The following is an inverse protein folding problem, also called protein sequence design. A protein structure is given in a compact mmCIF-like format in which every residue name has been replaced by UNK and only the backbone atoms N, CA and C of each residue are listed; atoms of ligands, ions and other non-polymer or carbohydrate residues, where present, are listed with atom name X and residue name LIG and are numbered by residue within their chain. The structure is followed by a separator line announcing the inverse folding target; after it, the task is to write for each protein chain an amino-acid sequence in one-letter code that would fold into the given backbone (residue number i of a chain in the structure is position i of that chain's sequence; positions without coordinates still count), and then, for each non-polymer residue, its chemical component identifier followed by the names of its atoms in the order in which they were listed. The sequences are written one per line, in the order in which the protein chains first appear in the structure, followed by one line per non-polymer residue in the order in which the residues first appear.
data_IF_407457704026
#
_entry.id   IF_407457704026
#
_cell.length_a   1.000
_cell.length_b   1.000
_cell.length_c   1.000
_cell.angle_alpha   90.00
_cell.angle_beta   90.00
_cell.angle_gamma   90.00
#
_symmetry.space_group_name_H-M   'P 1'
#
loop_
_entity.id
_entity.type
_entity.pdbx_description
1 polymer ?
#
# COMPACT_ATOMS: atom_id res chain seq x y z
N UNK A 1 8.13 35.11 -68.38
CA UNK A 1 8.60 35.30 -67.06
C UNK A 1 8.93 34.84 -66.04
N UNK A 2 10.21 34.19 -65.67
CA UNK A 2 10.88 33.33 -64.60
C UNK A 2 10.96 34.12 -63.51
N UNK A 3 10.43 33.28 -62.69
CA UNK A 3 10.21 33.70 -60.99
C UNK A 3 11.21 32.22 -60.46
N UNK A 4 12.40 32.66 -59.71
CA UNK A 4 13.34 31.73 -59.06
C UNK A 4 12.78 31.42 -57.88
N UNK A 5 12.71 30.13 -57.73
CA UNK A 5 13.17 29.29 -56.35
C UNK A 5 14.30 29.89 -55.19
N UNK A 6 13.63 30.29 -54.22
CA UNK A 6 14.59 30.72 -52.84
C UNK A 6 14.72 29.22 -52.19
N UNK A 7 15.17 28.06 -52.04
CA UNK A 7 15.13 27.29 -50.87
C UNK A 7 15.79 28.03 -49.60
N UNK A 8 15.32 27.43 -48.58
CA UNK A 8 16.18 27.81 -47.16
C UNK A 8 15.64 26.92 -46.20
N UNK A 9 16.78 25.64 -45.97
CA UNK A 9 16.54 24.69 -45.50
C UNK A 9 16.98 25.21 -44.05
N UNK A 10 16.06 25.50 -42.78
CA UNK A 10 16.57 25.61 -41.42
C UNK A 10 16.34 24.12 -40.60
N UNK A 11 17.64 23.77 -40.50
CA UNK A 11 17.57 22.40 -40.13
C UNK A 11 17.51 22.93 -37.87
N UNK A 12 16.65 22.32 -37.30
CA UNK A 12 15.96 22.62 -36.20
C UNK A 12 16.98 21.30 -35.36
N UNK A 13 17.91 21.75 -34.92
CA UNK A 13 18.59 20.86 -33.55
C UNK A 13 17.84 20.83 -32.30
N UNK A 14 17.05 19.91 -32.53
CA UNK A 14 16.51 19.36 -31.21
C UNK A 14 17.69 18.76 -30.23
N UNK A 15 17.81 20.16 -28.97
CA UNK A 15 18.46 19.86 -28.03
C UNK A 15 18.09 19.00 -26.48
N UNK A 16 17.79 17.37 -26.75
CA UNK A 16 17.50 16.56 -26.02
C UNK A 16 18.11 16.77 -24.10
N UNK A 17 17.65 17.77 -23.49
CA UNK A 17 17.19 18.33 -22.26
C UNK A 17 17.63 17.17 -21.08
N UNK A 18 18.78 16.33 -21.20
CA UNK A 18 19.08 15.22 -20.34
C UNK A 18 18.69 15.98 -18.88
N UNK A 19 17.50 15.88 -18.23
CA UNK A 19 17.18 16.00 -16.95
C UNK A 19 17.80 15.16 -15.63
N UNK A 20 19.57 15.16 -15.40
CA UNK A 20 19.78 14.56 -14.45
C UNK A 20 19.09 14.66 -13.19
N UNK A 21 18.50 14.45 -12.78
CA UNK A 21 18.02 14.05 -11.48
C UNK A 21 18.15 13.80 -10.71
N UNK A 22 19.19 14.82 -10.13
CA UNK A 22 20.40 14.24 -8.67
C UNK A 22 19.32 13.97 -7.47
N UNK A 23 19.32 12.65 -7.44
CA UNK A 23 18.64 11.94 -6.26
C UNK A 23 19.86 12.31 -5.27
N UNK A 24 19.04 12.93 -4.08
CA UNK A 24 19.67 14.06 -3.18
C UNK A 24 20.23 12.23 -2.02
N UNK A 25 21.64 12.87 -1.91
CA UNK A 25 23.29 11.66 -1.16
C UNK A 25 21.98 11.20 0.46
N UNK A 26 21.25 12.47 1.02
CA UNK A 26 20.94 12.47 1.90
C UNK A 26 19.95 11.29 2.53
N UNK A 27 19.45 11.02 1.42
CA UNK A 27 17.91 10.55 1.47
C UNK A 27 18.75 9.10 1.65
N UNK A 28 19.48 8.83 0.47
CA UNK A 28 20.04 7.53 0.59
C UNK A 28 21.18 6.71 1.82
N UNK A 29 21.81 8.11 2.73
CA UNK A 29 22.79 8.19 4.09
C UNK A 29 21.54 7.07 4.86
N UNK A 30 20.01 7.97 5.29
CA UNK A 30 19.56 7.70 6.48
C UNK A 30 18.88 6.07 5.96
N UNK A 31 18.51 5.87 4.52
CA UNK A 31 18.64 4.61 4.40
C UNK A 31 19.48 3.14 4.76
N UNK A 32 20.55 3.77 4.48
CA UNK A 32 21.90 2.99 4.42
C UNK A 32 22.05 3.18 6.35
N UNK A 33 21.82 3.91 6.89
CA UNK A 33 22.37 3.96 8.50
C UNK A 33 21.00 3.43 9.08
N UNK A 34 19.83 3.43 8.69
CA UNK A 34 18.72 2.65 9.67
C UNK A 34 18.84 1.30 9.24
N UNK A 35 19.34 0.43 7.88
CA UNK A 35 19.65 -0.81 7.68
C UNK A 35 21.02 -1.50 8.92
N UNK A 36 21.92 -0.87 8.99
CA UNK A 36 22.47 -1.36 9.96
C UNK A 36 22.80 -0.88 11.18
N UNK A 37 21.10 -0.45 12.01
CA UNK A 37 20.98 -0.09 13.63
C UNK A 37 20.87 -1.39 14.15
N UNK A 38 21.83 -1.20 15.44
CA UNK A 38 21.31 -2.51 15.82
C UNK A 38 19.48 -2.84 16.59
N UNK A 39 19.24 -1.72 16.59
CA UNK A 39 17.80 -2.36 16.41
C UNK A 39 16.63 -3.08 15.23
N UNK A 40 17.31 -2.34 13.98
CA UNK A 40 17.08 -3.29 12.63
C UNK A 40 17.41 -4.65 12.38
N UNK A 41 18.63 -5.18 13.25
CA UNK A 41 19.82 -6.20 13.14
C UNK A 41 18.55 -6.85 14.48
N UNK A 42 18.22 -6.73 15.14
CA UNK A 42 17.73 -7.38 16.54
C UNK A 42 16.19 -8.19 15.60
N UNK A 43 15.44 -6.49 14.83
CA UNK A 43 14.11 -7.06 14.33
C UNK A 43 14.48 -7.94 13.03
N UNK A 44 15.10 -8.19 12.57
CA UNK A 44 15.68 -9.31 11.36
C UNK A 44 15.53 -10.47 12.21
N UNK A 45 16.54 -10.32 12.96
CA UNK A 45 16.42 -11.92 13.63
C UNK A 45 15.46 -12.40 14.31
N UNK A 46 14.67 -11.28 15.11
CA UNK A 46 13.37 -12.10 15.27
C UNK A 46 12.19 -12.46 14.69
N UNK A 47 12.16 -11.68 12.72
CA UNK A 47 11.30 -11.54 12.14
C UNK A 47 12.08 -13.50 11.48
N UNK A 48 13.15 -13.49 11.40
CA UNK A 48 13.60 -14.66 10.47
C UNK A 48 13.31 -16.05 11.97
N UNK A 49 13.54 -15.49 12.99
CA UNK A 49 12.81 -16.79 14.22
C UNK A 49 11.52 -16.65 14.12
N UNK A 50 10.88 -16.26 14.00
CA UNK A 50 9.24 -16.27 13.89
C UNK A 50 9.06 -17.02 12.59
N UNK A 51 9.57 -16.67 11.77
CA UNK A 51 8.92 -17.24 10.11
C UNK A 51 9.69 -18.82 10.09
N UNK A 52 11.30 -18.63 11.16
CA UNK A 52 11.18 -20.47 10.96
C UNK A 52 10.70 -21.42 11.86
N UNK A 53 9.77 -20.69 13.04
CA UNK A 53 8.99 -21.19 13.77
C UNK A 53 6.99 -21.82 12.91
N UNK A 54 7.15 -20.58 13.31
CA UNK A 54 5.45 -20.37 11.76
C UNK A 54 6.13 -19.97 10.50
N UNK A 55 5.82 -20.68 9.50
CA UNK A 55 5.91 -20.45 8.02
C UNK A 55 5.01 -19.65 7.38
N UNK A 56 3.94 -19.69 8.25
CA UNK A 56 2.76 -18.45 8.04
C UNK A 56 2.92 -17.09 8.48
N UNK A 57 3.51 -16.81 9.52
CA UNK A 57 4.64 -15.63 9.63
C UNK A 57 5.51 -14.97 8.34
N UNK A 58 5.59 -15.79 7.62
CA UNK A 58 6.79 -15.04 6.41
C UNK A 58 5.91 -13.69 5.79
N UNK A 59 6.78 -12.39 5.43
CA UNK A 59 5.58 -11.62 4.35
C UNK A 59 5.67 -11.73 2.75
N UNK A 60 4.67 -12.00 2.35
CA UNK A 60 4.89 -12.16 0.94
C UNK A 60 4.38 -11.22 0.00
N UNK A 61 5.63 -10.70 -1.00
CA UNK A 61 5.52 -9.45 -1.05
C UNK A 61 3.83 -9.32 -2.18
N UNK A 62 3.43 -8.29 -2.37
CA UNK A 62 2.38 -7.69 -2.78
C UNK A 62 3.18 -6.69 -4.16
N UNK A 63 2.67 -7.05 -5.87
CA UNK A 63 3.06 -5.85 -7.09
C UNK A 63 1.98 -6.08 -7.74
N UNK A 64 2.12 -5.02 -8.76
CA UNK A 64 1.38 -4.69 -9.55
C UNK A 64 1.40 -5.45 -10.61
N UNK A 65 -0.12 -6.12 -11.07
CA UNK A 65 -0.16 -7.10 -11.44
C UNK A 65 -1.31 -7.13 -12.20
N UNK A 66 -2.15 -8.46 -13.43
CA UNK A 66 -3.48 -8.01 -13.59
C UNK A 66 -4.21 -8.61 -12.38
N UNK A 67 -5.69 -7.59 -12.14
CA UNK A 67 -5.80 -7.58 -11.30
C UNK A 67 -5.78 -6.94 -10.18
N UNK A 68 -4.14 -6.41 -9.55
CA UNK A 68 -3.70 -5.48 -8.53
C UNK A 68 -3.16 -4.47 -8.77
N UNK A 69 -3.97 -3.30 -8.66
CA UNK A 69 -2.74 -1.53 -8.40
C UNK A 69 -2.19 -1.37 -7.58
N UNK A 70 -1.07 -1.44 -7.01
CA UNK A 70 -0.29 -0.49 -6.10
C UNK A 70 -0.31 1.16 -5.76
N UNK A 71 -0.92 1.74 -5.26
CA UNK A 71 -0.95 3.32 -5.49
C UNK A 71 -0.96 3.75 -4.15
N UNK A 72 0.43 2.89 -3.51
CA UNK A 72 0.89 3.05 -2.05
C UNK A 72 0.66 4.76 -1.45
N UNK A 73 -0.05 5.10 -1.02
CA UNK A 73 -0.81 6.75 -0.82
C UNK A 73 0.33 7.03 0.25
N UNK A 74 0.94 6.47 1.49
CA UNK A 74 2.09 6.84 2.02
C UNK A 74 3.52 7.17 1.51
N UNK A 75 4.03 6.46 0.32
CA UNK A 75 5.23 7.10 -0.68
C UNK A 75 5.30 7.96 -0.97
N UNK A 76 4.16 8.62 -0.81
CA UNK A 76 3.35 10.08 -2.13
C UNK A 76 3.44 11.23 -0.57
N UNK A 77 3.34 12.16 -1.48
CA UNK A 77 2.50 13.06 -0.44
C UNK A 77 1.31 13.07 -0.88
N UNK A 78 0.32 12.70 -1.57
CA UNK A 78 -1.33 12.32 -1.90
C UNK A 78 -2.16 12.17 -1.10
N UNK A 79 -1.55 11.98 0.84
CA UNK A 79 -2.24 11.16 2.01
C UNK A 79 -2.71 12.57 2.75
N UNK A 80 -3.28 12.17 3.85
CA UNK A 80 -3.58 13.33 4.90
C UNK A 80 -2.59 14.01 5.38
N UNK A 81 -1.68 13.12 5.51
CA UNK A 81 0.28 14.37 5.85
C UNK A 81 0.45 15.18 5.63
N UNK A 82 0.22 14.74 4.12
CA UNK A 82 0.83 15.96 2.72
C UNK A 82 2.40 15.62 2.36
N UNK A 83 2.85 14.74 3.56
CA UNK A 83 4.19 14.40 3.49
C UNK A 83 4.79 12.78 2.93
N UNK A 84 5.56 12.19 2.23
CA UNK A 84 6.18 11.26 1.84
C UNK A 84 6.42 10.67 3.52
N UNK A 85 5.94 9.45 3.59
CA UNK A 85 6.04 8.74 4.81
C UNK A 85 7.39 7.73 5.12
N UNK A 86 7.18 6.83 3.73
CA UNK A 86 8.23 6.05 4.03
C UNK A 86 8.99 6.35 2.11
N UNK A 87 9.55 5.74 1.78
CA UNK A 87 10.45 5.75 0.22
C UNK A 87 9.16 5.02 -0.89
N UNK A 88 9.57 5.19 -1.88
CA UNK A 88 8.74 4.51 -3.35
C UNK A 88 8.99 3.41 -3.13
N UNK A 89 8.24 2.35 -3.55
CA UNK A 89 8.46 0.98 -3.21
C UNK A 89 8.07 0.41 -4.51
N UNK A 90 8.26 -0.73 -4.92
CA UNK A 90 7.76 -1.26 -6.05
C UNK A 90 6.86 -3.14 -5.25
N UNK A 91 6.46 -2.82 -4.35
CA UNK A 91 6.13 -3.93 -3.58
C UNK A 91 5.20 -3.58 -2.11
N UNK A 92 3.80 -3.82 -1.61
CA UNK A 92 4.05 -3.98 -0.14
C UNK A 92 3.78 -5.22 -0.02
N UNK A 93 3.51 -5.85 1.67
CA UNK A 93 3.84 -7.10 2.17
C UNK A 93 2.31 -7.64 2.80
N UNK A 94 1.79 -8.87 2.79
CA UNK A 94 0.66 -9.18 4.22
C UNK A 94 1.51 -10.76 4.34
N UNK A 95 1.64 -11.02 5.66
CA UNK A 95 1.47 -12.43 6.17
C UNK A 95 1.14 -13.53 5.39
N UNK A 96 1.25 -14.50 5.34
CA UNK A 96 1.17 -15.68 4.20
C UNK A 96 -0.11 -16.10 4.12
N UNK A 97 -0.37 -16.27 6.02
CA UNK A 97 -2.05 -16.40 5.63
C UNK A 97 -3.04 -15.30 4.89
N UNK A 98 -2.55 -14.57 5.66
CA UNK A 98 -3.25 -13.18 5.21
C UNK A 98 -3.55 -13.11 3.41
N UNK A 99 -1.87 -13.44 3.11
CA UNK A 99 -1.69 -13.34 1.69
C UNK A 99 -2.85 -14.26 0.88
N UNK A 100 -2.95 -15.73 1.39
CA UNK A 100 -3.35 -16.87 1.08
C UNK A 100 -4.71 -16.34 0.82
N UNK A 101 -5.55 -15.74 1.78
CA UNK A 101 -6.74 -15.53 2.64
C UNK A 101 -7.37 -14.01 1.33
N UNK A 102 -6.36 -13.30 1.22
CA UNK A 102 -6.34 -11.99 0.00
C UNK A 102 -6.39 -12.75 -1.32
N UNK A 103 -5.47 -13.54 -1.91
CA UNK A 103 -5.90 -14.08 -2.94
C UNK A 103 -7.30 -14.78 -3.09
N UNK A 104 -8.18 -15.34 -2.34
CA UNK A 104 -9.25 -15.74 -2.31
C UNK A 104 -10.20 -14.84 -2.87
N UNK A 105 -10.41 -14.07 -1.82
CA UNK A 105 -11.44 -12.41 -2.42
C UNK A 105 -11.00 -11.77 -3.57
N UNK A 106 -9.71 -11.69 -4.16
CA UNK A 106 -9.18 -11.68 -5.10
C UNK A 106 -9.66 -11.97 -6.85
N UNK A 107 -10.10 -13.33 -6.23
CA UNK A 107 -10.30 -14.56 -6.96
C UNK A 107 -11.88 -14.19 -7.28
N UNK A 108 -12.82 -14.15 -6.14
CA UNK A 108 -14.00 -13.45 -6.30
C UNK A 108 -14.14 -12.07 -7.20
N UNK A 109 -13.22 -11.39 -6.52
CA UNK A 109 -13.68 -9.84 -7.31
C UNK A 109 -13.53 -9.77 -8.75
N UNK A 110 -12.37 -10.82 -8.85
CA UNK A 110 -11.89 -10.78 -10.95
C UNK A 110 -12.77 -11.15 -11.28
N UNK A 111 -13.75 -12.64 -11.04
CA UNK A 111 -14.54 -13.18 -11.88
C UNK A 111 -15.89 -12.52 -12.00
N UNK A 112 -15.55 -11.03 -10.89
CA UNK A 112 -16.73 -10.35 -10.94
C UNK A 112 -16.77 -9.31 -12.28
N UNK A 113 -15.76 -9.16 -12.71
CA UNK A 113 -14.61 -8.05 -13.39
C UNK A 113 -14.37 -6.99 -12.72
N UNK A 114 -13.84 -7.09 -11.38
CA UNK A 114 -13.26 -5.97 -10.49
C UNK A 114 -11.81 -6.53 -9.78
N UNK A 115 -11.00 -5.71 -10.39
CA UNK A 115 -9.49 -5.84 -9.39
C UNK A 115 -9.07 -4.68 -8.20
N UNK A 116 -8.22 -4.76 -7.64
CA UNK A 116 -7.80 -4.08 -6.47
C UNK A 116 -7.17 -2.80 -6.48
N UNK A 117 -7.27 -2.07 -5.45
CA UNK A 117 -6.50 -0.52 -5.73
C UNK A 117 -5.66 -0.37 -4.23
N UNK A 118 -4.70 -0.98 -4.08
CA UNK A 118 -3.80 -1.08 -2.78
C UNK A 118 -3.54 -0.02 -2.56
N UNK A 119 -4.06 0.48 -1.50
CA UNK A 119 -3.49 2.17 -0.77
C UNK A 119 -2.46 1.95 0.45
N UNK A 120 -2.44 0.91 1.40
CA UNK A 120 -1.34 0.35 1.51
C UNK A 120 -1.58 -1.12 2.74
N UNK A 121 -0.65 -2.02 3.13
CA UNK A 121 -0.58 -3.03 3.62
C UNK A 121 0.55 -3.03 4.82
N UNK A 122 1.18 -3.58 4.77
CA UNK A 122 3.00 -3.74 5.24
C UNK A 122 2.89 -1.96 5.62
N UNK A 123 3.03 -1.57 6.84
CA UNK A 123 3.51 -0.25 7.46
C UNK A 123 4.75 -0.20 8.17
N UNK A 124 6.08 -0.31 8.36
CA UNK A 124 6.89 -0.07 9.08
C UNK A 124 6.25 0.37 10.66
N UNK A 125 6.81 0.72 11.68
CA UNK A 125 6.05 0.94 12.71
C UNK A 125 6.70 2.84 13.22
N UNK A 126 7.75 2.83 12.70
CA UNK A 126 8.24 3.93 12.65
C UNK A 126 7.21 5.09 12.10
N UNK A 127 6.23 4.83 10.83
CA UNK A 127 5.45 5.86 10.08
C UNK A 127 4.59 5.71 11.00
N UNK A 128 3.92 4.28 11.74
CA UNK A 128 2.51 5.00 12.99
C UNK A 128 2.80 5.89 13.73
N UNK A 129 4.04 5.80 14.00
CA UNK A 129 4.55 7.05 14.92
C UNK A 129 4.35 8.30 14.51
N UNK A 130 4.97 8.23 13.25
CA UNK A 130 5.20 9.66 12.57
C UNK A 130 3.65 10.12 12.47
N UNK A 131 2.65 9.24 11.82
CA UNK A 131 1.27 9.60 11.71
C UNK A 131 0.84 10.03 13.10
N UNK A 132 0.85 9.27 14.26
CA UNK A 132 0.63 9.38 15.37
C UNK A 132 1.04 10.78 16.43
N UNK A 133 1.98 11.22 16.22
CA UNK A 133 2.98 12.96 15.98
C UNK A 133 2.07 13.92 15.33
N UNK A 134 1.16 13.58 13.91
CA UNK A 134 0.80 14.64 13.12
C UNK A 134 -1.05 14.90 13.89
N UNK A 135 -1.91 13.54 14.50
CA UNK A 135 -3.24 12.73 14.60
C UNK A 135 -3.10 12.04 15.72
N UNK A 136 -3.15 12.76 17.38
CA UNK A 136 -2.96 12.37 18.17
C UNK A 136 -4.44 11.94 19.11
N UNK A 137 -5.49 10.76 17.83
CA UNK A 137 -6.38 10.63 17.95
C UNK A 137 -6.77 9.13 17.09
N UNK A 138 -6.77 8.16 18.66
CA UNK A 138 -6.66 6.27 18.25
C UNK A 138 -8.35 6.01 17.17
N UNK A 139 -8.68 7.07 17.01
CA UNK A 139 -10.18 6.43 15.72
C UNK A 139 -9.63 6.51 14.22
N UNK A 140 -8.64 7.16 13.87
CA UNK A 140 -8.05 7.42 13.33
C UNK A 140 -6.50 7.04 12.77
N UNK A 141 -5.68 6.85 13.97
CA UNK A 141 -4.40 6.30 13.85
C UNK A 141 -3.85 5.85 15.21
N UNK A 142 -3.66 4.13 14.96
CA UNK A 142 -3.31 3.80 16.14
C UNK A 142 -2.75 4.35 16.99
N UNK A 143 -2.33 4.42 18.42
CA UNK A 143 -1.58 4.53 19.17
C UNK A 143 -0.18 4.06 19.50
N UNK A 144 0.62 4.28 19.04
CA UNK A 144 2.19 3.56 19.44
C UNK A 144 2.26 2.22 20.44
N UNK A 145 1.82 2.50 21.45
CA UNK A 145 1.73 1.19 22.44
C UNK A 145 1.00 -0.06 21.84
N UNK A 146 0.18 0.44 21.10
CA UNK A 146 -0.76 -0.74 20.60
C UNK A 146 -0.22 -1.59 19.17
N UNK A 147 0.39 -0.33 18.54
CA UNK A 147 0.90 -0.52 16.90
C UNK A 147 -0.35 -1.02 16.24
N UNK A 148 0.05 -0.78 15.23
CA UNK A 148 -1.47 -0.87 13.85
C UNK A 148 -1.22 -2.87 13.65
N UNK A 149 -2.43 -3.34 12.71
CA UNK A 149 -2.32 -4.82 12.28
C UNK A 149 -1.48 -4.61 10.66
N UNK A 150 -1.58 -2.90 10.05
CA UNK A 150 -0.45 -2.61 9.18
C UNK A 150 0.88 -3.00 9.59
N UNK A 151 1.46 -2.72 10.94
CA UNK A 151 3.25 -2.82 11.38
C UNK A 151 2.81 -4.59 11.72
N UNK A 152 2.15 -5.36 11.37
CA UNK A 152 2.60 -6.75 11.49
C UNK A 152 2.19 -7.20 10.38
N UNK A 153 1.56 -6.71 9.26
CA UNK A 153 1.54 -7.13 8.31
C UNK A 153 -0.10 -8.13 7.69
N UNK A 154 -0.56 -7.94 8.78
CA UNK A 154 -2.26 -8.39 8.66
C UNK A 154 -3.36 -7.26 8.25
N UNK A 155 -2.97 -6.31 7.97
CA UNK A 155 -4.30 -5.01 7.37
C UNK A 155 -3.68 -4.74 5.72
N UNK A 156 -4.59 -4.46 5.55
CA UNK A 156 -4.75 -3.91 3.84
C UNK A 156 -5.71 -2.54 4.02
N UNK A 157 -5.48 -1.43 3.31
CA UNK A 157 -6.59 -0.95 2.91
C UNK A 157 -6.78 -0.50 1.38
N UNK A 158 -7.46 -0.75 0.96
CA UNK A 158 -8.20 -0.85 -0.65
C UNK A 158 -9.39 -0.69 -0.99
N UNK A 159 -9.42 -0.42 -2.54
CA UNK A 159 -10.63 0.42 -3.06
C UNK A 159 -10.94 -0.80 -4.50
N UNK A 160 -11.87 -0.98 -5.04
CA UNK A 160 -12.19 -1.60 -6.40
C UNK A 160 -11.91 -0.62 -7.64
N UNK A 161 -11.46 -1.32 -8.73
CA UNK A 161 -11.29 -0.75 -10.07
C UNK A 161 -12.23 -2.05 -11.35
N UNK A 162 -12.26 -1.13 -12.60
CA UNK A 162 -13.02 -2.60 -13.41
C UNK A 162 -11.94 -2.62 -13.69
N UNK A 163 -12.18 -3.98 -14.55
CA UNK A 163 -10.79 -4.63 -15.18
C UNK A 163 -11.04 -4.21 -16.60
N UNK A 164 -11.70 -3.91 -17.04
CA UNK A 164 -12.41 -3.79 -18.41
C UNK A 164 -11.72 -2.22 -18.92
N UNK A 165 -12.00 -1.47 -18.06
CA UNK A 165 -11.37 0.23 -18.38
C UNK A 165 -10.29 0.49 -17.49
N UNK A 166 -9.89 0.00 -16.82
CA UNK A 166 -8.72 0.48 -15.34
C UNK A 166 -9.81 1.21 -14.15
N UNK A 167 -10.96 1.68 -14.95
CA UNK A 167 -11.34 3.39 -13.59
C UNK A 167 -11.63 2.45 -12.61
N UNK A 168 -11.46 3.45 -11.30
CA UNK A 168 -11.71 3.34 -10.09
C UNK A 168 -13.20 3.01 -9.64
N UNK A 169 -13.81 2.77 -8.48
CA UNK A 169 -15.21 2.59 -8.34
C UNK A 169 -15.53 4.02 -7.92
N UNK A 170 -16.56 4.55 -7.67
CA UNK A 170 -16.86 5.47 -6.91
C UNK A 170 -17.35 4.58 -5.63
N UNK A 171 -16.65 5.06 -4.04
CA UNK A 171 -16.56 4.40 -2.99
C UNK A 171 -17.52 5.45 -1.98
N UNK A 172 -17.75 7.06 -2.64
CA UNK A 172 -18.39 7.46 -1.81
C UNK A 172 -17.60 9.17 -0.64
N UNK A 173 -16.46 8.47 -0.47
CA UNK A 173 -14.96 8.90 0.19
C UNK A 173 -14.25 8.64 -0.86
N UNK A 174 -12.65 9.57 -0.58
CA UNK A 174 -11.63 9.33 -0.70
C UNK A 174 -11.15 8.65 0.30
N UNK A 175 -9.80 7.98 0.48
CA UNK A 175 -8.87 7.46 1.19
C UNK A 175 -8.60 8.72 2.82
N UNK A 176 -8.50 7.88 3.84
CA UNK A 176 -7.96 8.58 5.31
C UNK A 176 -9.28 10.03 5.19
N UNK A 177 -10.23 10.00 5.04
CA UNK A 177 -11.55 10.90 4.93
C UNK A 177 -12.03 10.72 6.15
N UNK A 178 -11.70 11.62 7.17
CA UNK A 178 -11.82 11.26 8.48
C UNK A 178 -13.02 11.62 9.05
N UNK A 179 -14.17 10.91 8.41
CA UNK A 179 -15.97 12.27 9.11
C UNK A 179 -16.69 10.90 8.87
N UNK A 180 -17.65 10.66 9.15
CA UNK A 180 -19.13 9.40 9.84
C UNK A 180 -19.17 8.83 8.23
N UNK A 181 -18.95 9.52 7.38
CA UNK A 181 -19.44 9.03 5.76
C UNK A 181 -18.30 8.03 5.25
N UNK A 182 -16.94 7.69 5.91
CA UNK A 182 -16.33 6.67 6.21
C UNK A 182 -16.34 5.70 6.50
N UNK A 183 -17.96 5.50 7.47
CA UNK A 183 -18.12 4.26 8.49
C UNK A 183 -18.94 3.64 7.66
N UNK A 184 -18.69 2.13 7.64
CA UNK A 184 -19.76 1.09 7.23
C UNK A 184 -20.84 1.34 7.18
N UNK A 185 -21.21 1.62 8.30
CA UNK A 185 -23.00 1.77 9.24
C UNK A 185 -23.59 3.23 7.56
N UNK A 186 -22.56 3.74 7.57
CA UNK A 186 -23.30 5.16 6.85
C UNK A 186 -24.00 4.88 5.60
N UNK A 187 -24.69 5.04 5.26
CA UNK A 187 -26.29 4.59 4.31
C UNK A 187 -26.62 5.40 3.42
N UNK A 188 -26.15 6.61 3.95
CA UNK A 188 -26.76 7.82 2.50
C UNK A 188 -26.44 8.49 1.67
N UNK A 189 -25.76 6.75 1.00
CA UNK A 189 -25.26 7.34 -0.29
C UNK A 189 -26.20 6.49 -1.46
N UNK A 190 -26.00 7.26 -2.48
CA UNK A 190 -26.62 6.58 -3.69
C UNK A 190 -26.47 5.16 -3.84
N UNK A 191 -27.52 4.07 -4.08
CA UNK A 191 -27.21 2.77 -4.55
C UNK A 191 -25.95 2.14 -4.89
N UNK A 192 -25.97 2.67 -5.95
CA UNK A 192 -24.41 2.23 -6.68
C UNK A 192 -22.87 2.24 -5.84
N UNK A 193 -23.03 3.55 -5.09
CA UNK A 193 -21.95 3.44 -3.98
C UNK A 193 -22.04 2.45 -2.85
N UNK A 194 -23.16 2.16 -2.25
CA UNK A 194 -23.38 1.19 -1.19
C UNK A 194 -23.14 -0.11 -1.76
N UNK A 195 -23.71 -0.73 -3.04
CA UNK A 195 -23.44 -1.15 -3.82
C UNK A 195 -21.88 -1.80 -3.95
N UNK A 196 -21.09 -0.98 -4.35
CA UNK A 196 -19.86 -1.26 -4.36
C UNK A 196 -18.92 -1.07 -3.38
N UNK A 197 -18.93 -0.36 -2.15
CA UNK A 197 -18.95 -0.98 -0.40
C UNK A 197 -19.04 -2.36 0.04
N UNK A 198 -20.59 -2.79 -0.76
CA UNK A 198 -21.15 -3.85 -0.08
C UNK A 198 -20.05 -5.56 -1.05
N UNK A 199 -19.77 -4.87 -2.29
CA UNK A 199 -19.31 -6.09 -2.75
C UNK A 199 -17.92 -6.54 -2.04
N UNK A 200 -17.29 -5.04 -2.40
CA UNK A 200 -15.72 -4.95 -1.31
C UNK A 200 -16.30 -6.12 -0.29
N UNK A 201 -16.91 -5.39 1.13
CA UNK A 201 -16.45 -5.70 2.01
C UNK A 201 -17.23 -7.43 1.75
N UNK A 202 -18.03 -7.66 1.17
CA UNK A 202 -18.07 -9.09 1.38
C UNK A 202 -17.25 -10.04 0.29
N UNK A 203 -16.41 -9.27 -0.41
CA UNK A 203 -15.81 -10.74 -0.41
C UNK A 203 -14.49 -10.38 0.11
N UNK A 204 -14.23 -9.50 0.95
CA UNK A 204 -13.09 -9.59 1.89
C UNK A 204 -13.40 -11.02 3.01
N UNK A 205 -14.66 -10.45 3.69
CA UNK A 205 -15.32 -10.92 4.52
C UNK A 205 -15.80 -12.26 4.26
N UNK A 206 -15.79 -12.77 3.08
CA UNK A 206 -16.01 -14.05 2.64
C UNK A 206 -14.50 -14.93 2.93
N UNK A 207 -13.22 -14.29 2.77
CA UNK A 207 -11.99 -14.70 2.58
C UNK A 207 -11.39 -15.31 3.97
N UNK A 208 -12.59 -14.19 5.15
CA UNK A 208 -12.41 -14.66 6.49
C UNK A 208 -11.49 -13.17 7.19
N UNK A 209 -11.10 -11.72 6.52
CA UNK A 209 -11.05 -10.59 6.73
C UNK A 209 -12.29 -10.04 7.28
N UNK A 210 -11.82 -9.06 8.44
CA UNK A 210 -12.59 -7.98 9.07
C UNK A 210 -12.36 -6.60 8.76
N UNK A 211 -13.59 -5.97 8.77
CA UNK A 211 -13.80 -4.56 7.97
C UNK A 211 -13.33 -3.71 9.56
N UNK A 212 -13.11 -2.46 9.76
CA UNK A 212 -13.18 -1.23 10.67
C UNK A 212 -14.21 -0.78 10.43
N UNK A 213 -15.19 -0.57 11.47
CA UNK A 213 -16.52 0.49 11.33
C UNK A 213 -16.59 1.38 11.28
N UNK A 214 -15.30 2.51 11.57
CA UNK A 214 -14.83 3.33 10.80
C UNK A 214 -14.39 4.00 9.42
N UNK A 215 -13.99 2.83 8.71
CA UNK A 215 -13.22 2.81 7.58
C UNK A 215 -13.88 1.30 6.48
N UNK A 216 -14.23 2.07 5.62
CA UNK A 216 -14.61 0.97 4.61
C UNK A 216 -13.59 0.71 3.61
N UNK A 217 -12.54 0.83 4.17
CA UNK A 217 -11.44 0.68 2.93
C UNK A 217 -10.53 -0.61 3.80
N UNK A 218 -10.54 -0.34 5.18
CA UNK A 218 -9.62 -0.75 6.20
C UNK A 218 -9.89 -2.39 6.34
N UNK A 219 -9.13 -3.27 5.76
CA UNK A 219 -9.45 -4.83 6.17
C UNK A 219 -8.42 -5.04 7.16
N UNK A 220 -8.72 -6.02 8.10
CA UNK A 220 -8.02 -6.79 9.16
C UNK A 220 -8.21 -8.28 8.93
N UNK A 221 -6.95 -8.94 9.32
CA UNK A 221 -6.87 -10.45 9.96
C UNK A 221 -7.22 -10.66 11.47
N UNK A 222 -8.51 -11.03 12.10
CA UNK A 222 -8.85 -10.90 13.10
C UNK A 222 -7.70 -11.86 13.94
N UNK A 223 -7.40 -13.01 13.65
CA UNK A 223 -6.54 -13.79 14.31
C UNK A 223 -4.69 -13.58 14.44
N UNK A 224 -4.55 -12.51 14.12
CA UNK A 224 -3.10 -11.38 13.11
C UNK A 224 -2.58 -10.99 14.57
N UNK A 225 -3.08 -10.85 16.02
CA UNK A 225 -2.76 -10.15 16.74
C UNK A 225 -0.84 -10.74 17.59
N UNK A 226 -0.99 -11.99 17.68
CA UNK A 226 0.43 -12.98 17.48
C UNK A 226 1.58 -12.57 16.89
N UNK A 227 1.60 -11.89 15.70
CA UNK A 227 2.16 -11.28 14.77
C UNK A 227 3.51 -9.98 15.29
N UNK A 228 4.68 -9.76 15.73
CA UNK A 228 5.00 -8.49 16.08
C UNK A 228 5.04 -7.89 15.52
N UNK A 229 5.40 -6.91 16.02
CA UNK A 229 5.29 -4.86 15.35
C UNK A 229 6.31 -4.96 14.44
N UNK A 230 6.25 -4.94 13.44
CA UNK A 230 8.09 -4.84 13.00
C UNK A 230 8.30 -3.26 12.17
N UNK A 231 9.31 -2.89 12.38
CA UNK A 231 9.88 -1.47 11.38
C UNK A 231 10.88 -1.72 10.60
N UNK A 232 11.08 -3.13 9.84
CA UNK A 232 11.62 -3.62 8.86
C UNK A 232 11.48 -2.65 7.76
N UNK A 233 12.72 -1.85 6.63
CA UNK A 233 12.47 -1.73 5.89
C UNK A 233 12.00 -2.47 4.28
N UNK A 234 11.46 -1.78 3.28
CA UNK A 234 10.84 -2.47 2.27
C UNK A 234 11.57 -3.64 1.58
N UNK A 235 12.62 -2.93 1.08
CA UNK A 235 13.85 -3.73 0.10
C UNK A 235 14.55 -4.45 0.98
N UNK A 236 14.67 -4.59 2.39
CA UNK A 236 15.11 -5.44 3.15
C UNK A 236 14.28 -6.64 3.47
N UNK A 237 13.02 -6.41 3.27
CA UNK A 237 11.91 -7.49 3.33
C UNK A 237 12.06 -8.66 1.81
N UNK A 238 12.13 -7.61 0.73
CA UNK A 238 11.80 -7.99 -0.67
C UNK A 238 13.16 -8.88 -0.88
N UNK A 239 14.67 -8.50 -0.44
CA UNK A 239 15.25 -9.51 -0.39
C UNK A 239 15.97 -10.81 0.31
N UNK A 240 14.81 -10.70 1.21
CA UNK A 240 14.53 -11.34 2.55
C UNK A 240 13.91 -12.72 1.91
N UNK A 241 12.67 -12.63 0.83
CA UNK A 241 11.79 -13.13 0.56
C UNK A 241 12.58 -13.71 -0.82
N UNK A 242 13.33 -13.15 -1.86
CA UNK A 242 13.75 -13.04 -2.60
C UNK A 242 14.73 -14.39 -2.50
N UNK A 243 15.80 -14.26 -1.41
CA UNK A 243 16.53 -15.40 -1.04
C UNK A 243 15.75 -16.37 -0.23
N UNK A 244 14.58 -16.52 0.18
CA UNK A 244 13.69 -17.66 0.37
C UNK A 244 13.37 -18.43 -0.74
N UNK A 245 13.30 -18.00 -1.72
CA UNK A 245 13.15 -19.02 -3.08
C UNK A 245 14.20 -19.54 -3.75
N UNK A 246 15.52 -19.04 -3.90
CA UNK A 246 16.70 -19.24 -4.33
C UNK A 246 17.27 -20.69 -3.31
#
# INVERSE_FOLDING_TARGET
MQIKLINTSRSWLLGAFFFLHFVDASGLNDTIINRNSSSTKKQLRDYQAEVKSDQQAQLIPLFNRPGIILDLKYATSGNFTKTVLYPPTPCTFLRKEVYDAFQQALSVLNKEGYGVLIWDAYRPYSVTKKMWDLIQDERYVAHPSKGSGHNRGIAIDMSLFRLADGKPLDMGTEFDHFSEKAHVSYKAFPASILENRSRLQTAMEGAGFKVLETEWWHFYWPNGSHYHLMDLPFDTLLLLYKKSRN
#
